data_IF_175734281972
#
_entry.id   IF_175734281972
#
_cell.length_a   1.000
_cell.length_b   1.000
_cell.length_c   1.000
_cell.angle_alpha   90.00
_cell.angle_beta   90.00
_cell.angle_gamma   90.00
#
_symmetry.space_group_name_H-M   'P 1'
#
loop_
_entity.id
_entity.type
_entity.pdbx_description
1 polymer ?
#
# COMPACT_ATOMS: atom_id res chain seq x y z
N UNK A 1 12.45 17.90 -14.36
CA UNK A 1 12.55 17.14 -15.99
C UNK A 1 13.89 16.39 -15.98
N UNK A 2 13.76 14.96 -16.82
CA UNK A 2 15.23 14.36 -17.14
C UNK A 2 14.81 14.48 -18.86
N UNK A 3 16.20 14.78 -19.23
CA UNK A 3 16.14 15.24 -20.82
C UNK A 3 17.34 14.56 -21.37
N UNK A 4 16.90 13.55 -22.84
CA UNK A 4 18.37 12.70 -23.29
C UNK A 4 18.47 14.11 -24.55
N UNK A 5 19.64 13.46 -24.87
CA UNK A 5 20.36 14.82 -26.30
C UNK A 5 19.32 15.89 -26.46
N UNK A 6 19.36 16.76 -25.11
CA UNK A 6 18.42 17.92 -25.04
C UNK A 6 16.99 18.40 -25.17
N UNK A 7 16.35 16.52 -25.39
CA UNK A 7 14.94 16.83 -26.21
C UNK A 7 14.35 16.76 -24.23
N UNK A 8 13.60 16.38 -24.35
CA UNK A 8 12.61 16.12 -23.05
C UNK A 8 11.87 15.01 -22.78
N UNK A 9 12.81 14.00 -21.93
CA UNK A 9 12.13 12.42 -21.60
C UNK A 9 10.68 12.68 -20.58
N UNK A 10 11.00 12.55 -19.91
CA UNK A 10 9.88 12.74 -18.60
C UNK A 10 10.17 13.59 -17.43
N UNK A 11 9.27 14.04 -16.97
CA UNK A 11 9.32 14.51 -15.61
C UNK A 11 9.48 14.10 -14.19
N UNK A 12 10.74 14.38 -13.41
CA UNK A 12 11.01 13.61 -12.46
C UNK A 12 9.70 14.19 -11.20
N UNK A 13 9.16 13.59 -10.34
CA UNK A 13 8.50 14.15 -9.32
C UNK A 13 9.49 13.03 -8.18
N UNK A 14 9.23 13.96 -6.76
CA UNK A 14 9.67 12.76 -5.82
C UNK A 14 8.64 12.05 -5.48
N UNK A 15 9.67 10.68 -5.14
CA UNK A 15 8.83 9.92 -4.47
C UNK A 15 8.49 9.96 -2.87
N UNK A 16 7.24 10.39 -2.71
CA UNK A 16 6.62 10.59 -1.28
C UNK A 16 7.07 9.33 -0.37
N UNK A 17 7.99 9.86 0.71
CA UNK A 17 7.82 8.40 1.62
C UNK A 17 6.80 8.31 2.71
N UNK A 18 6.35 7.03 2.90
CA UNK A 18 5.33 7.15 3.95
C UNK A 18 5.88 7.57 4.96
N UNK A 19 5.20 8.32 6.30
CA UNK A 19 5.03 8.42 7.27
C UNK A 19 4.03 8.24 8.09
N UNK A 20 4.55 8.06 9.90
CA UNK A 20 3.50 7.14 10.94
C UNK A 20 2.63 8.26 10.66
N UNK A 21 1.78 8.00 10.47
CA UNK A 21 0.33 8.72 11.35
C UNK A 21 0.23 8.50 12.52
N UNK A 22 -0.31 9.69 13.63
CA UNK A 22 -0.82 9.25 15.17
C UNK A 22 -2.24 8.75 15.13
N UNK A 23 -2.60 7.79 15.61
CA UNK A 23 -3.49 6.67 15.83
C UNK A 23 -4.65 8.13 16.33
N UNK A 24 -4.87 9.16 17.03
CA UNK A 24 -6.01 10.21 16.83
C UNK A 24 -6.21 10.85 15.64
N UNK A 25 -4.90 11.21 14.64
CA UNK A 25 -5.32 11.89 13.60
C UNK A 25 -6.07 10.78 12.35
N UNK A 26 -5.46 9.28 12.22
CA UNK A 26 -6.15 8.06 11.80
C UNK A 26 -7.78 8.43 11.74
N UNK A 27 -8.19 8.18 13.69
CA UNK A 27 -9.13 8.51 14.15
C UNK A 27 -10.27 9.56 13.44
N UNK A 28 -9.46 10.67 13.22
CA UNK A 28 -10.33 11.93 12.70
C UNK A 28 -10.69 11.71 11.47
N UNK A 29 -9.62 11.49 11.01
CA UNK A 29 -9.71 10.79 9.24
C UNK A 29 -11.07 10.22 8.91
N UNK A 30 -11.30 8.69 9.91
CA UNK A 30 -12.00 8.11 9.60
C UNK A 30 -13.59 8.33 10.18
N UNK A 31 -13.61 9.64 10.99
CA UNK A 31 -14.61 9.24 12.09
C UNK A 31 -16.20 10.02 10.76
N UNK A 32 -15.99 10.60 9.24
CA UNK A 32 -17.36 10.36 9.02
C UNK A 32 -17.36 9.52 8.00
N UNK A 33 -16.96 8.36 8.38
CA UNK A 33 -16.99 7.53 7.05
C UNK A 33 -17.54 6.21 7.76
N UNK A 34 -18.24 4.95 6.64
CA UNK A 34 -19.49 4.66 6.88
C UNK A 34 -19.03 3.31 7.88
N UNK A 35 -19.78 2.45 8.60
CA UNK A 35 -19.53 1.79 9.62
C UNK A 35 -19.28 0.38 8.43
N UNK A 36 -18.45 -0.18 9.05
CA UNK A 36 -17.44 -1.52 7.95
C UNK A 36 -18.09 -2.67 8.78
N UNK A 37 -18.60 -3.31 8.17
CA UNK A 37 -19.12 -4.86 8.23
C UNK A 37 -17.64 -5.39 8.16
N UNK A 38 -17.32 -6.12 9.21
CA UNK A 38 -15.84 -6.80 9.65
C UNK A 38 -15.99 -8.17 8.96
N UNK A 39 -17.29 -8.63 8.85
CA UNK A 39 -17.01 -10.34 8.32
C UNK A 39 -17.02 -10.58 7.32
N UNK A 40 -17.97 -9.21 6.49
CA UNK A 40 -17.93 -9.33 5.04
C UNK A 40 -16.93 -8.79 4.44
N UNK A 41 -16.52 -7.29 4.50
CA UNK A 41 -14.73 -7.19 4.71
C UNK A 41 -13.88 -8.31 4.34
N UNK A 42 -14.06 -9.14 5.58
CA UNK A 42 -12.43 -10.41 5.32
C UNK A 42 -13.59 -11.24 4.97
N UNK A 43 -14.53 -11.93 4.19
CA UNK A 43 -15.13 -12.53 3.44
C UNK A 43 -14.34 -12.34 2.09
N UNK A 44 -14.89 -11.04 1.63
CA UNK A 44 -14.20 -10.31 0.39
C UNK A 44 -12.64 -10.24 -0.12
N UNK A 45 -11.63 -10.34 1.18
CA UNK A 45 -10.47 -10.29 1.49
C UNK A 45 -10.16 -11.82 1.04
N UNK A 46 -10.53 -12.83 1.55
CA UNK A 46 -10.36 -14.30 1.40
C UNK A 46 -10.71 -14.44 0.54
N UNK A 47 -11.73 -14.41 -0.43
CA UNK A 47 -12.04 -14.61 -1.62
C UNK A 47 -11.32 -14.06 -2.80
N UNK A 48 -10.38 -12.67 -2.50
CA UNK A 48 -9.26 -11.74 -3.29
C UNK A 48 -8.36 -12.38 -3.27
N UNK A 49 -7.73 -12.96 -2.34
CA UNK A 49 -6.11 -13.34 -2.30
C UNK A 49 -6.47 -14.61 -2.25
N UNK A 50 -5.28 -15.12 -3.35
CA UNK A 50 -4.60 -15.92 -3.13
C UNK A 50 -3.74 -16.38 -1.99
N UNK A 51 -4.27 -17.04 -0.94
CA UNK A 51 -3.62 -17.54 0.25
C UNK A 51 -2.51 -18.39 0.19
N UNK A 52 -2.06 -18.77 -1.43
CA UNK A 52 -1.04 -19.54 -1.82
C UNK A 52 0.01 -18.76 -1.73
N UNK A 53 1.53 -18.51 -1.09
CA UNK A 53 2.22 -18.12 -1.26
C UNK A 53 3.01 -18.75 -2.50
N UNK A 54 3.42 -18.56 -3.63
CA UNK A 54 4.10 -19.33 -4.31
C UNK A 54 5.70 -19.64 -4.00
N UNK A 55 5.99 -18.63 -3.11
CA UNK A 55 7.51 -19.43 -2.21
C UNK A 55 7.33 -18.42 -1.02
N UNK A 56 8.11 -18.88 0.12
CA UNK A 56 8.12 -17.58 1.34
C UNK A 56 9.41 -17.43 0.86
N UNK A 57 9.26 -16.11 1.04
CA UNK A 57 10.50 -14.97 0.00
C UNK A 57 11.92 -15.45 1.32
N UNK A 58 11.39 -15.49 2.16
CA UNK A 58 12.54 -15.48 3.59
C UNK A 58 12.80 -17.37 3.90
N UNK A 59 12.42 -18.33 3.10
CA UNK A 59 12.82 -19.50 3.01
C UNK A 59 14.45 -19.94 2.88
N UNK A 60 15.29 -20.52 3.54
CA UNK A 60 16.64 -20.61 3.33
C UNK A 60 17.54 -19.07 3.63
N UNK A 61 17.25 -18.46 4.06
CA UNK A 61 17.51 -16.72 4.45
C UNK A 61 18.22 -17.19 5.88
N UNK A 62 17.49 -18.05 6.90
CA UNK A 62 18.47 -18.18 8.24
C UNK A 62 17.94 -17.09 9.23
N UNK A 63 17.15 -16.64 9.00
CA UNK A 63 16.06 -15.63 9.55
C UNK A 63 14.85 -15.94 10.31
#
# INVERSE_FOLDING_TARGET
MLTINGEPLADVVPIKRRRAVPTGEVLAIFAGAPALDVDELRADLDAGIDQELPHDPLEGTGL
#
